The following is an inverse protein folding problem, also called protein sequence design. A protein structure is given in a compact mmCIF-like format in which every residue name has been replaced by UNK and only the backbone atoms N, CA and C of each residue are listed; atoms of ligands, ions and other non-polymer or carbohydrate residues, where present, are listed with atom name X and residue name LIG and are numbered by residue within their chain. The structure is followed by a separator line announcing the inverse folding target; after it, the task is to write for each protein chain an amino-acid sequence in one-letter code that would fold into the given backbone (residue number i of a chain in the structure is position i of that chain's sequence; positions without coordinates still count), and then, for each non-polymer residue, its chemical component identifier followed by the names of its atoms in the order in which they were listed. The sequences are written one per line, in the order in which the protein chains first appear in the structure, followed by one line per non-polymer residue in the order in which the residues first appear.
data_IF_750842183183
#
_entry.id   IF_750842183183
#
_cell.length_a   1.000
_cell.length_b   1.000
_cell.length_c   1.000
_cell.angle_alpha   90.00
_cell.angle_beta   90.00
_cell.angle_gamma   90.00
#
_symmetry.space_group_name_H-M   'P 1'
#
loop_
_entity.id
_entity.type
_entity.pdbx_description
1 polymer ?
#
# COMPACT_ATOMS: atom_id res chain seq x y z
N UNK A 1 -36.09 21.93 47.88
CA UNK A 1 -36.15 20.39 46.90
C UNK A 1 -37.59 19.87 47.22
N UNK A 2 -38.36 19.85 46.33
CA UNK A 2 -39.50 19.07 46.71
C UNK A 2 -39.07 17.80 45.74
N UNK A 3 -39.18 16.48 46.68
CA UNK A 3 -38.73 15.20 45.93
C UNK A 3 -40.48 14.69 45.60
N UNK A 4 -40.93 14.45 44.45
CA UNK A 4 -41.80 13.90 43.40
C UNK A 4 -41.76 11.91 44.05
N UNK A 5 -43.39 11.46 44.71
CA UNK A 5 -43.36 10.52 45.14
C UNK A 5 -44.14 10.10 44.45
N UNK A 6 -43.64 8.88 43.44
CA UNK A 6 -44.77 8.10 42.53
C UNK A 6 -45.23 6.91 43.52
N UNK A 7 -46.58 6.67 43.30
CA UNK A 7 -47.26 5.36 43.86
C UNK A 7 -47.55 4.65 42.34
N UNK A 8 -46.74 3.84 42.30
CA UNK A 8 -47.64 2.60 41.12
C UNK A 8 -47.11 1.05 41.36
N UNK A 9 -47.73 0.49 40.17
CA UNK A 9 -47.35 -0.59 40.11
C UNK A 9 -46.04 -1.36 39.39
N UNK A 10 -45.15 -2.37 40.41
CA UNK A 10 -44.12 -2.65 39.89
C UNK A 10 -44.12 -3.28 39.48
N UNK A 11 -43.35 -3.40 38.08
CA UNK A 11 -43.15 -3.90 36.68
C UNK A 11 -42.31 -5.26 36.52
N UNK A 12 -41.33 -4.96 37.72
CA UNK A 12 -40.33 -5.78 37.85
C UNK A 12 -40.80 -6.91 38.75
N UNK A 13 -42.12 -6.97 39.19
CA UNK A 13 -42.88 -7.67 39.92
C UNK A 13 -43.11 -9.27 39.02
N UNK A 14 -42.08 -10.13 38.97
CA UNK A 14 -42.57 -11.39 38.24
C UNK A 14 -44.01 -12.15 38.31
N UNK A 15 -44.73 -11.83 39.65
CA UNK A 15 -45.73 -12.75 39.92
C UNK A 15 -46.60 -11.81 39.59
N UNK A 16 -46.86 -10.88 38.65
CA UNK A 16 -47.64 -9.71 38.77
C UNK A 16 -47.71 -9.37 36.80
N UNK A 17 -46.40 -8.96 36.35
CA UNK A 17 -45.68 -9.00 35.48
C UNK A 17 -44.84 -9.60 34.65
N UNK A 18 -45.14 -9.95 33.20
CA UNK A 18 -44.19 -10.40 32.01
C UNK A 18 -43.48 -9.83 31.03
N UNK A 19 -42.01 -9.39 31.43
CA UNK A 19 -41.43 -8.82 30.47
C UNK A 19 -41.02 -9.81 29.34
N UNK A 20 -41.54 -9.69 28.35
CA UNK A 20 -40.76 -10.48 27.07
C UNK A 20 -40.23 -9.77 26.19
N UNK A 21 -38.80 -10.26 25.75
CA UNK A 21 -38.12 -10.10 24.72
C UNK A 21 -38.04 -10.73 23.67
N UNK A 22 -38.73 -11.57 22.57
CA UNK A 22 -38.37 -12.71 22.21
C UNK A 22 -37.23 -13.00 21.23
N UNK A 23 -36.87 -11.54 20.57
CA UNK A 23 -35.74 -11.97 19.99
C UNK A 23 -34.16 -11.51 21.38
N UNK A 24 -34.39 -11.78 21.86
CA UNK A 24 -33.28 -11.64 23.27
C UNK A 24 -32.93 -12.79 24.21
N UNK A 25 -33.31 -14.20 23.34
CA UNK A 25 -33.59 -15.44 23.69
C UNK A 25 -31.60 -15.93 24.06
N UNK A 26 -31.90 -16.65 24.78
CA UNK A 26 -30.32 -17.36 25.79
C UNK A 26 -29.37 -17.31 24.42
N UNK A 27 -28.23 -16.88 23.80
CA UNK A 27 -27.73 -16.72 22.80
C UNK A 27 -27.90 -16.02 21.78
N UNK A 28 -29.02 -15.56 21.65
CA UNK A 28 -28.80 -14.69 20.43
C UNK A 28 -27.92 -13.87 20.42
N UNK A 29 -27.57 -13.77 19.75
CA UNK A 29 -26.16 -12.43 19.03
C UNK A 29 -26.28 -11.96 17.93
N UNK A 30 -26.53 -10.17 17.86
CA UNK A 30 -26.19 -9.46 16.33
C UNK A 30 -24.76 -9.60 16.03
N UNK A 31 -24.87 -9.43 14.78
CA UNK A 31 -23.29 -8.98 14.26
C UNK A 31 -23.48 -7.47 13.87
N UNK A 32 -22.72 -6.50 14.13
CA UNK A 32 -22.87 -4.94 13.30
C UNK A 32 -23.21 -5.24 12.04
N UNK A 33 -23.98 -4.07 11.79
CA UNK A 33 -24.28 -3.70 10.42
C UNK A 33 -25.06 -1.84 10.04
N UNK A 34 -24.56 -1.31 10.90
CA UNK A 34 -24.05 -0.21 11.32
C UNK A 34 -25.81 0.59 11.79
N UNK A 35 -26.76 -0.46 11.54
CA UNK A 35 -28.01 0.15 12.01
C UNK A 35 -28.06 0.32 13.86
N UNK A 36 -29.07 1.15 14.11
CA UNK A 36 -29.99 0.36 15.30
C UNK A 36 -30.29 -1.10 15.82
N UNK A 37 -29.81 -1.30 17.02
CA UNK A 37 -30.51 -2.76 17.21
C UNK A 37 -31.55 -3.09 18.39
N UNK A 38 -32.70 -2.77 17.58
CA UNK A 38 -33.64 -2.39 18.81
C UNK A 38 -34.99 -3.33 19.02
N UNK A 39 -34.37 -4.53 19.70
CA UNK A 39 -35.21 -5.69 20.20
C UNK A 39 -36.43 -5.57 20.49
N UNK A 40 -38.09 -6.44 19.98
CA UNK A 40 -39.12 -5.45 20.37
C UNK A 40 -39.47 -6.13 21.49
N UNK A 41 -39.84 -5.49 22.66
CA UNK A 41 -40.36 -5.74 24.34
C UNK A 41 -41.59 -5.60 24.49
N UNK A 42 -42.01 -6.84 25.27
CA UNK A 42 -43.81 -6.62 25.22
C UNK A 42 -43.82 -6.79 27.13
N UNK A 43 -44.54 -5.91 27.38
CA UNK A 43 -44.84 -5.93 29.02
C UNK A 43 -46.33 -6.26 29.02
N UNK A 44 -46.71 -7.40 29.89
CA UNK A 44 -48.02 -8.12 30.23
C UNK A 44 -48.24 -8.58 31.64
N UNK A 45 -49.31 -7.87 31.83
CA UNK A 45 -49.93 -8.22 33.13
C UNK A 45 -50.26 -9.72 33.35
N UNK A 46 -49.81 -10.33 34.25
CA UNK A 46 -50.10 -11.97 34.27
C UNK A 46 -51.85 -12.38 34.48
N UNK A 47 -52.28 -11.12 35.45
CA UNK A 47 -53.97 -11.33 36.11
C UNK A 47 -54.65 -10.60 34.51
N UNK A 48 -55.11 -12.32 34.05
CA UNK A 48 -56.06 -11.20 32.70
C UNK A 48 -55.59 -11.31 31.32
N UNK A 49 -54.25 -11.66 31.42
CA UNK A 49 -53.48 -11.69 30.41
C UNK A 49 -53.36 -10.28 29.49
N UNK A 50 -53.41 -9.34 29.91
CA UNK A 50 -53.60 -7.84 29.25
C UNK A 50 -52.45 -6.91 29.35
N UNK A 51 -51.75 -6.80 28.09
CA UNK A 51 -50.80 -6.36 27.38
C UNK A 51 -51.14 -4.51 28.15
N UNK A 52 -49.52 -4.43 28.60
CA UNK A 52 -49.38 -3.00 28.63
C UNK A 52 -49.41 -2.61 27.30
N UNK A 53 -49.23 -0.64 27.17
CA UNK A 53 -49.04 -0.04 25.99
C UNK A 53 -47.84 0.72 26.28
N UNK A 54 -47.27 0.53 25.29
CA UNK A 54 -46.01 1.19 25.18
C UNK A 54 -46.26 2.93 25.13
N UNK A 55 -45.84 3.37 25.68
CA UNK A 55 -45.01 4.87 25.95
C UNK A 55 -46.44 5.65 26.33
N UNK A 56 -47.47 4.48 27.14
CA UNK A 56 -48.11 4.81 27.67
C UNK A 56 -48.14 4.24 29.51
N UNK A 57 -47.69 3.30 29.21
CA UNK A 57 -47.75 2.41 30.77
C UNK A 57 -45.88 1.85 30.81
N UNK A 58 -45.32 2.20 29.88
CA UNK A 58 -44.01 1.84 29.85
C UNK A 58 -43.55 2.30 28.82
N UNK A 59 -42.09 2.72 29.07
CA UNK A 59 -41.07 3.12 28.14
C UNK A 59 -40.27 2.37 27.88
N UNK A 60 -39.68 2.32 26.78
CA UNK A 60 -38.65 1.30 26.30
C UNK A 60 -37.42 2.47 25.46
N UNK A 61 -36.06 2.01 25.98
CA UNK A 61 -34.78 2.64 26.00
C UNK A 61 -33.70 1.97 25.51
N UNK A 62 -32.85 2.43 24.65
CA UNK A 62 -31.64 1.54 24.40
C UNK A 62 -30.56 2.29 24.42
N UNK A 63 -29.64 1.70 24.45
CA UNK A 63 -28.18 2.13 24.76
C UNK A 63 -26.88 1.07 24.50
N UNK A 64 -25.75 2.00 23.76
CA UNK A 64 -24.99 1.32 23.18
C UNK A 64 -25.09 0.22 22.15
N UNK A 65 -26.34 0.11 21.37
CA UNK A 65 -27.02 -0.39 20.37
C UNK A 65 -26.38 -0.78 18.89
N UNK A 66 -25.43 0.27 18.60
CA UNK A 66 -25.01 0.26 17.50
C UNK A 66 -23.84 -0.36 17.27
N UNK A 67 -22.86 -0.13 17.63
CA UNK A 67 -21.74 -0.56 17.70
C UNK A 67 -21.48 -1.82 18.64
N UNK A 68 -20.86 -2.57 17.86
CA UNK A 68 -19.73 -4.10 18.57
C UNK A 68 -19.88 -3.88 19.75
N UNK A 69 -20.01 -4.58 20.78
CA UNK A 69 -20.34 -4.86 22.26
C UNK A 69 -21.48 -5.27 22.53
N UNK A 70 -21.62 -4.89 23.97
CA UNK A 70 -22.96 -5.20 24.77
C UNK A 70 -23.49 -3.95 24.93
N UNK A 71 -24.78 -4.07 24.40
CA UNK A 71 -25.93 -3.42 24.44
C UNK A 71 -26.84 -3.83 25.51
N UNK A 72 -27.64 -2.24 25.83
CA UNK A 72 -28.42 -2.80 27.14
C UNK A 72 -30.05 -2.11 26.19
N UNK A 73 -30.74 -3.03 26.91
CA UNK A 73 -31.97 -2.66 26.70
C UNK A 73 -32.54 -2.27 28.19
N UNK A 74 -33.72 -0.87 28.28
CA UNK A 74 -34.50 -0.72 29.51
C UNK A 74 -35.79 -0.54 29.26
N UNK A 75 -36.88 -1.46 30.17
CA UNK A 75 -37.84 -0.41 30.55
C UNK A 75 -38.36 -0.61 31.62
N UNK A 76 -39.05 1.22 30.83
CA UNK A 76 -39.32 2.14 32.48
C UNK A 76 -40.73 2.06 32.61
N UNK A 77 -41.59 1.72 33.85
CA UNK A 77 -42.80 1.88 34.44
C UNK A 77 -43.45 3.28 34.39
N UNK A 78 -44.33 3.73 33.72
CA UNK A 78 -45.22 4.98 33.26
C UNK A 78 -46.26 4.98 33.96
N UNK A 79 -47.15 6.41 34.52
CA UNK A 79 -48.04 6.43 34.56
C UNK A 79 -48.31 6.00 35.63
N UNK A 80 -49.01 4.88 36.01
CA UNK A 80 -49.64 3.44 37.10
C UNK A 80 -48.49 2.57 37.67
N UNK A 81 -47.65 2.93 36.74
CA UNK A 81 -46.92 1.60 36.85
C UNK A 81 -45.18 2.36 37.38
N UNK A 82 -44.05 1.31 37.88
CA UNK A 82 -43.17 2.26 38.38
C UNK A 82 -42.07 0.99 38.49
N UNK A 83 -40.76 0.99 38.19
CA UNK A 83 -39.63 0.19 38.22
C UNK A 83 -38.85 0.06 37.30
N UNK A 84 -37.64 -0.37 37.00
CA UNK A 84 -36.73 -0.20 35.87
C UNK A 84 -36.65 -1.92 35.55
N UNK A 85 -36.69 -2.15 34.47
CA UNK A 85 -36.05 -3.85 33.98
C UNK A 85 -34.84 -3.68 32.69
N UNK A 86 -33.97 -4.25 33.06
CA UNK A 86 -32.99 -4.28 31.77
C UNK A 86 -32.50 -5.51 31.42
N UNK A 87 -31.83 -5.66 30.39
CA UNK A 87 -31.70 -6.69 29.44
C UNK A 87 -29.95 -6.68 28.87
N UNK A 88 -29.19 -7.17 28.74
CA UNK A 88 -28.00 -6.93 28.20
C UNK A 88 -28.42 -7.78 26.91
N UNK A 89 -28.02 -7.28 25.53
CA UNK A 89 -27.51 -8.09 24.60
C UNK A 89 -26.30 -7.99 23.77
N UNK A 90 -25.82 -9.00 22.86
CA UNK A 90 -24.06 -8.62 22.50
C UNK A 90 -24.56 -8.75 20.68
N UNK A 91 -23.58 -7.64 20.41
CA UNK A 91 -23.31 -6.97 19.01
C UNK A 91 -22.29 -7.19 18.45
N UNK A 92 -21.68 -8.34 17.73
CA UNK A 92 -20.54 -9.06 17.57
C UNK A 92 -20.22 -8.26 16.37
N UNK A 93 -18.53 -8.15 16.25
CA UNK A 93 -18.40 -7.43 15.27
C UNK A 93 -18.33 -8.12 14.44
N UNK A 94 -18.46 -7.64 13.20
CA UNK A 94 -18.63 -8.03 11.65
C UNK A 94 -17.12 -8.18 11.12
N UNK A 95 -16.84 -9.99 10.65
CA UNK A 95 -15.56 -10.11 9.88
C UNK A 95 -15.20 -9.46 8.42
N UNK A 96 -14.05 -9.10 8.64
CA UNK A 96 -13.52 -8.36 7.05
C UNK A 96 -13.69 -9.19 5.75
N UNK A 97 -13.90 -10.83 6.14
CA UNK A 97 -14.10 -11.63 5.31
C UNK A 97 -15.48 -11.85 4.67
N UNK A 98 -16.72 -10.89 5.21
CA UNK A 98 -18.09 -10.92 4.96
C UNK A 98 -17.84 -10.55 3.27
N UNK A 99 -18.95 -11.05 2.51
CA UNK A 99 -19.41 -10.65 1.13
C UNK A 99 -19.04 -9.06 1.34
N UNK A 100 -20.01 -8.47 2.14
CA UNK A 100 -20.31 -6.91 2.13
C UNK A 100 -19.41 -5.72 2.17
N UNK A 101 -17.90 -6.93 2.84
CA UNK A 101 -16.65 -5.80 2.42
C UNK A 101 -16.02 -5.77 1.66
N UNK A 102 -15.09 -4.45 1.07
CA UNK A 102 -14.67 -4.71 -0.11
C UNK A 102 -13.47 -4.13 0.42
N UNK A 103 -12.40 -4.40 -0.19
CA UNK A 103 -10.65 -4.39 -0.14
C UNK A 103 -10.14 -3.52 -1.50
N UNK A 104 -10.13 -2.35 -1.66
CA UNK A 104 -9.28 -1.88 -2.31
C UNK A 104 -7.73 -1.49 -2.63
N UNK A 105 -7.19 -1.35 -3.22
CA UNK A 105 -5.38 -0.78 -4.01
C UNK A 105 -5.62 -0.26 -4.64
N UNK A 106 -5.23 1.71 -4.96
CA UNK A 106 -5.12 2.16 -5.58
C UNK A 106 -6.39 2.54 -6.51
N UNK A 107 -7.93 2.27 -5.71
CA UNK A 107 -9.11 2.23 -6.12
C UNK A 107 -9.87 0.87 -7.03
N UNK A 108 -8.70 -0.21 -6.94
CA UNK A 108 -9.21 -1.30 -7.94
C UNK A 108 -8.84 -2.46 -6.75
N UNK A 109 -10.21 -2.90 -7.11
CA UNK A 109 -10.70 -4.06 -5.84
C UNK A 109 -10.64 -5.77 -6.38
N UNK A 110 -10.39 -5.95 -7.95
CA UNK A 110 -10.02 -7.00 -8.64
C UNK A 110 -8.56 -7.75 -8.43
N UNK A 111 -7.93 -6.75 -7.37
CA UNK A 111 -6.48 -7.39 -7.27
C UNK A 111 -5.49 -7.11 -8.72
N UNK A 112 -6.03 -6.42 -9.54
CA UNK A 112 -5.20 -6.02 -11.15
C UNK A 112 -4.33 -4.76 -11.16
N UNK A 113 -4.56 -3.97 -9.83
CA UNK A 113 -3.93 -3.13 -9.65
C UNK A 113 -2.18 -3.63 -9.97
N UNK A 114 -1.70 -2.19 -10.51
CA UNK A 114 -0.53 -2.01 -10.89
C UNK A 114 0.47 -1.36 -10.89
N UNK A 115 1.72 -1.29 -10.73
CA UNK A 115 2.66 -0.20 -10.39
C UNK A 115 4.11 -0.26 -10.76
N UNK A 116 4.93 0.82 -11.38
CA UNK A 116 5.93 0.61 -11.96
C UNK A 116 7.03 0.41 -10.75
N UNK A 117 8.22 -0.41 -10.56
CA UNK A 117 9.05 -0.33 -9.57
C UNK A 117 9.96 1.27 -9.82
N UNK A 118 10.61 1.39 -8.56
CA UNK A 118 10.56 2.95 -8.22
C UNK A 118 12.21 2.96 -7.35
N UNK A 119 12.41 1.87 -7.45
CA UNK A 119 13.71 1.79 -6.12
C UNK A 119 13.36 1.51 -4.51
N UNK A 120 12.41 2.08 -4.82
CA UNK A 120 11.65 1.92 -2.89
C UNK A 120 10.74 1.16 -2.88
N UNK A 121 10.53 0.65 -1.50
CA UNK A 121 8.75 0.07 -0.82
C UNK A 121 7.76 0.78 -1.48
N UNK A 122 6.93 0.04 -2.15
CA UNK A 122 6.08 0.34 -2.64
C UNK A 122 4.37 -0.07 -1.55
N UNK A 123 4.27 1.23 -1.40
CA UNK A 123 2.64 1.23 -0.25
C UNK A 123 1.42 1.93 -1.16
N UNK A 124 0.66 1.29 -2.04
CA UNK A 124 -0.41 1.87 -2.38
C UNK A 124 -1.18 2.38 -1.69
N UNK A 125 -2.19 3.33 -1.92
CA UNK A 125 -3.14 3.91 -1.20
C UNK A 125 -4.14 2.42 -0.56
N UNK A 126 -4.78 2.07 0.61
CA UNK A 126 -5.87 0.78 0.73
C UNK A 126 -6.92 1.69 0.88
N UNK A 127 -8.20 0.92 1.16
CA UNK A 127 -9.27 1.67 1.34
C UNK A 127 -10.04 0.16 1.71
N UNK A 128 -10.72 -0.29 2.91
CA UNK A 128 -11.92 -1.20 3.01
C UNK A 128 -13.13 0.07 3.03
N UNK A 129 -14.31 -0.99 2.50
CA UNK A 129 -15.65 -0.20 2.30
C UNK A 129 -16.43 -1.10 3.21
N UNK A 130 -17.72 -1.24 3.57
CA UNK A 130 -19.10 -2.36 4.10
C UNK A 130 -19.74 -1.66 3.49
N UNK A 131 -20.75 -2.23 2.86
CA UNK A 131 -22.30 -1.47 1.91
C UNK A 131 -21.53 -0.06 1.80
N UNK A 132 -20.53 -0.02 0.48
CA UNK A 132 -19.99 1.09 -0.12
C UNK A 132 -19.71 2.09 0.84
N UNK A 133 -19.87 2.11 2.00
CA UNK A 133 -19.45 3.17 3.06
C UNK A 133 -17.79 2.69 3.79
N UNK A 134 -16.95 3.97 3.47
CA UNK A 134 -15.68 3.92 4.36
C UNK A 134 -15.56 3.11 5.61
N UNK A 135 -14.98 2.07 5.26
CA UNK A 135 -14.47 1.60 7.03
C UNK A 135 -13.22 2.68 7.22
N UNK A 136 -13.15 3.48 8.97
CA UNK A 136 -12.13 4.16 9.33
C UNK A 136 -10.72 3.56 9.22
N UNK A 137 -9.66 4.63 8.55
CA UNK A 137 -8.05 4.23 8.66
C UNK A 137 -7.70 3.90 10.03
N UNK A 138 -8.84 4.44 11.07
CA UNK A 138 -8.37 4.20 12.83
C UNK A 138 -8.68 2.92 13.07
N UNK A 139 -9.59 2.01 12.19
CA UNK A 139 -10.05 0.77 12.50
C UNK A 139 -9.47 -0.27 12.58
N UNK A 140 -8.65 -0.38 11.42
CA UNK A 140 -7.40 -1.51 11.09
C UNK A 140 -6.25 -1.01 10.67
N UNK A 141 -5.31 -1.83 10.18
CA UNK A 141 -4.06 -2.01 9.86
C UNK A 141 -3.64 -2.42 8.89
N UNK A 142 -2.55 -2.16 8.09
CA UNK A 142 -2.70 -2.87 6.78
C UNK A 142 -0.66 -3.01 6.82
N UNK A 143 -0.53 -4.50 6.13
CA UNK A 143 0.35 -5.06 6.25
C UNK A 143 1.14 -5.21 4.91
N UNK A 144 2.14 -5.36 4.34
CA UNK A 144 2.90 -5.49 3.26
C UNK A 144 3.89 -7.12 3.36
N UNK A 145 3.79 -8.02 2.08
CA UNK A 145 4.20 -8.91 2.01
C UNK A 145 5.92 -8.54 2.35
N UNK A 146 7.21 -9.16 2.72
CA UNK A 146 8.29 -9.35 2.80
C UNK A 146 9.03 -8.39 1.24
N UNK A 147 8.59 -8.35 0.72
CA UNK A 147 9.44 -7.83 -0.52
C UNK A 147 8.24 -6.98 -1.29
N UNK A 148 8.12 -5.64 -0.92
CA UNK A 148 6.91 -4.75 -1.38
C UNK A 148 7.76 -3.68 -2.40
N UNK A 149 9.63 -4.05 -2.68
CA UNK A 149 10.54 -2.87 -2.90
C UNK A 149 10.81 -3.98 -4.48
N UNK A 150 10.72 -4.83 -4.66
CA UNK A 150 11.17 -5.57 -6.00
C UNK A 150 10.40 -5.76 -6.89
N UNK A 151 9.92 -6.05 -8.23
CA UNK A 151 9.17 -6.25 -9.27
C UNK A 151 8.70 -7.98 -8.97
N UNK A 152 7.36 -8.03 -8.74
CA UNK A 152 6.86 -9.05 -8.39
C UNK A 152 5.37 -9.05 -8.01
N UNK A 153 5.09 -9.88 -7.05
CA UNK A 153 3.50 -9.93 -7.01
C UNK A 153 3.48 -9.35 -5.44
N UNK A 154 2.96 -8.89 -4.64
CA UNK A 154 2.63 -8.38 -3.47
C UNK A 154 1.39 -8.68 -3.31
N UNK A 155 1.19 -9.34 -1.39
CA UNK A 155 0.55 -9.65 -1.27
C UNK A 155 0.29 -8.44 -0.03
N UNK A 156 -0.79 -8.09 0.03
CA UNK A 156 -1.50 -6.88 1.25
C UNK A 156 -2.21 -7.27 1.91
N UNK A 157 -2.60 -6.90 3.35
CA UNK A 157 -2.93 -8.12 4.54
C UNK A 157 -3.51 -6.42 4.93
N UNK A 158 -5.15 -6.30 5.00
CA UNK A 158 -5.65 -5.42 6.19
C UNK A 158 -6.02 -6.09 7.36
N UNK A 159 -5.88 -5.58 8.51
CA UNK A 159 -6.25 -6.63 9.78
C UNK A 159 -7.00 -5.49 10.65
N UNK A 160 -8.55 -6.04 10.71
CA UNK A 160 -9.30 -5.24 12.01
C UNK A 160 -8.47 -5.12 12.97
N UNK A 161 -8.39 -3.81 13.81
CA UNK A 161 -8.07 -3.60 15.07
C UNK A 161 -9.34 -3.81 16.35
N UNK A 162 -8.36 -4.66 17.14
CA UNK A 162 -9.15 -4.97 18.76
C UNK A 162 -10.37 -3.78 19.33
N UNK A 163 -11.61 -3.86 19.24
CA UNK A 163 -12.08 -3.32 20.13
C UNK A 163 -13.04 -2.35 19.00
N UNK A 164 -13.15 -2.31 17.76
CA UNK A 164 -13.75 -2.04 16.33
C UNK A 164 -15.31 -2.82 15.87
N UNK A 165 -15.99 -1.91 15.08
CA UNK A 165 -16.77 -2.77 14.88
C UNK A 165 -16.51 -3.77 14.16
N UNK A 166 -15.48 -4.32 13.79
CA UNK A 166 -14.75 -5.29 13.05
C UNK A 166 -13.86 -6.46 13.20
N UNK A 167 -13.92 -7.37 12.47
CA UNK A 167 -12.76 -8.57 13.43
C UNK A 167 -12.31 -8.62 11.97
N UNK A 168 -11.23 -9.77 12.34
CA UNK A 168 -10.30 -10.74 11.49
C UNK A 168 -9.32 -10.16 10.20
N UNK A 169 -9.51 -10.89 8.75
CA UNK A 169 -8.42 -10.12 8.16
C UNK A 169 -8.69 -10.24 6.98
N UNK A 170 -8.48 -9.41 5.83
CA UNK A 170 -8.82 -9.23 4.33
C UNK A 170 -7.44 -9.12 3.15
N UNK A 171 -7.09 -10.33 2.81
CA UNK A 171 -5.86 -10.00 1.81
C UNK A 171 -6.46 -10.02 0.25
N UNK A 172 -5.38 -8.96 -0.51
CA UNK A 172 -5.70 -8.95 -1.59
C UNK A 172 -4.13 -9.14 -2.07
N UNK A 173 -3.97 -9.00 -3.63
CA UNK A 173 -2.27 -8.32 -4.29
C UNK A 173 -2.32 -7.12 -5.29
N UNK A 174 -1.00 -6.95 -5.22
CA UNK A 174 -0.85 -6.08 -6.05
C UNK A 174 0.78 -6.48 -7.28
N UNK A 175 0.97 -5.38 -8.33
CA UNK A 175 1.74 -6.00 -9.44
C UNK A 175 3.11 -5.14 -9.00
N UNK A 176 4.25 -5.05 -8.87
CA UNK A 176 5.59 -4.33 -9.12
C UNK A 176 6.04 -4.79 -10.41
N UNK A 177 6.09 -3.90 -11.62
CA UNK A 177 6.17 -4.11 -12.69
C UNK A 177 7.62 -3.31 -12.94
N UNK A 178 8.01 -3.88 -14.20
CA UNK A 178 9.87 -3.27 -14.53
C UNK A 178 9.55 -2.01 -14.99
N UNK A 179 10.72 -1.41 -14.57
CA UNK A 179 11.23 0.02 -14.89
C UNK A 179 11.96 -0.02 -16.45
N UNK A 180 11.82 0.82 -17.31
CA UNK A 180 11.88 0.57 -18.74
C UNK A 180 13.18 1.38 -18.47
N UNK A 181 14.22 1.21 -18.71
CA UNK A 181 15.00 2.13 -19.35
C UNK A 181 15.18 2.48 -20.62
N UNK A 182 14.95 2.00 -21.07
CA UNK A 182 14.41 3.14 -22.96
C UNK A 182 14.30 2.23 -24.31
N UNK A 183 13.35 2.73 -25.18
CA UNK A 183 12.78 1.78 -26.22
C UNK A 183 14.23 1.25 -27.38
N UNK A 184 14.98 1.22 -26.93
CA UNK A 184 16.35 0.75 -27.95
C UNK A 184 16.74 2.01 -29.05
N UNK A 185 16.12 3.41 -28.16
CA UNK A 185 16.97 4.53 -29.12
C UNK A 185 17.63 5.03 -28.19
N UNK A 186 17.98 6.85 -28.98
CA UNK A 186 19.67 7.15 -27.91
C UNK A 186 18.88 8.31 -26.69
N UNK A 187 17.75 8.04 -26.63
CA UNK A 187 16.78 8.93 -25.73
C UNK A 187 16.68 8.14 -24.31
N UNK A 188 17.10 7.97 -22.87
CA UNK A 188 16.72 6.95 -21.96
C UNK A 188 15.58 7.64 -21.52
N UNK A 189 14.41 6.35 -20.90
CA UNK A 189 13.50 7.06 -20.00
C UNK A 189 13.49 7.94 -19.10
N UNK A 190 12.23 8.51 -18.97
CA UNK A 190 12.63 9.25 -18.15
C UNK A 190 12.76 8.59 -16.47
N UNK A 191 13.60 9.58 -15.71
CA UNK A 191 14.58 9.23 -14.36
C UNK A 191 15.69 8.30 -14.72
N UNK A 192 15.73 7.88 -15.90
CA UNK A 192 17.18 7.69 -16.34
C UNK A 192 18.51 8.25 -17.26
N UNK A 193 19.69 8.35 -16.36
CA UNK A 193 20.13 8.92 -16.65
C UNK A 193 21.66 8.14 -17.06
N UNK A 194 22.33 8.25 -18.27
CA UNK A 194 23.57 7.74 -18.81
C UNK A 194 24.72 8.39 -18.71
N UNK A 195 25.88 8.12 -17.70
CA UNK A 195 27.04 8.95 -17.60
C UNK A 195 27.64 9.22 -18.99
N UNK A 196 28.66 10.48 -18.86
CA UNK A 196 29.64 10.67 -19.22
C UNK A 196 30.72 9.41 -19.93
N UNK A 197 30.88 9.10 -21.52
CA UNK A 197 31.69 8.33 -21.68
C UNK A 197 32.87 9.21 -22.45
N UNK A 198 34.04 9.02 -21.95
CA UNK A 198 34.94 9.83 -22.27
C UNK A 198 35.67 8.49 -23.81
N UNK A 199 36.78 9.67 -24.48
CA UNK A 199 37.37 9.04 -25.74
C UNK A 199 37.88 7.38 -25.04
N UNK A 200 37.68 6.25 -25.93
CA UNK A 200 38.35 5.03 -25.59
C UNK A 200 39.32 4.66 -26.59
N UNK A 201 40.15 4.20 -26.47
CA UNK A 201 41.54 3.63 -26.80
C UNK A 201 40.82 2.07 -27.58
N UNK A 202 41.56 1.59 -28.19
CA UNK A 202 41.44 0.15 -28.85
C UNK A 202 41.99 -0.76 -27.68
N UNK A 203 41.93 -1.56 -27.31
CA UNK A 203 42.43 -2.71 -26.39
C UNK A 203 42.11 -4.14 -26.91
N UNK A 204 42.79 -4.76 -27.57
CA UNK A 204 42.70 -6.07 -27.89
C UNK A 204 42.28 -6.34 -29.60
N UNK A 205 41.54 -4.94 -29.91
CA UNK A 205 40.87 -4.76 -31.34
C UNK A 205 39.80 -4.18 -30.85
N UNK A 206 39.14 -4.14 -29.98
CA UNK A 206 38.06 -3.16 -29.58
C UNK A 206 37.89 -2.37 -28.67
N UNK A 207 37.10 -1.59 -28.62
CA UNK A 207 36.42 -0.94 -27.16
C UNK A 207 35.41 -0.97 -26.27
N UNK A 208 35.05 -1.19 -25.36
CA UNK A 208 34.26 -1.70 -24.56
C UNK A 208 34.07 -1.23 -23.15
N UNK A 209 33.65 0.31 -23.61
CA UNK A 209 33.42 1.30 -22.31
C UNK A 209 32.38 0.59 -21.14
N UNK A 210 32.29 0.87 -20.18
CA UNK A 210 31.20 0.80 -18.78
C UNK A 210 30.94 1.80 -18.56
N UNK A 211 29.95 2.91 -19.13
CA UNK A 211 28.81 3.54 -18.91
C UNK A 211 28.31 3.34 -17.89
N UNK A 212 28.26 4.20 -16.48
CA UNK A 212 27.33 4.61 -15.29
C UNK A 212 26.29 4.90 -15.89
N UNK A 213 25.02 3.92 -15.12
CA UNK A 213 23.61 4.33 -15.46
C UNK A 213 22.95 4.51 -13.97
N UNK A 214 22.24 5.79 -13.82
CA UNK A 214 21.38 6.54 -13.13
C UNK A 214 19.81 5.97 -13.22
N UNK A 215 19.48 5.80 -12.07
CA UNK A 215 17.95 5.71 -12.11
C UNK A 215 17.24 6.77 -11.14
N UNK A 216 16.20 7.46 -11.10
CA UNK A 216 16.08 8.48 -9.90
C UNK A 216 17.33 8.98 -9.24
N UNK A 217 17.93 9.46 -9.86
CA UNK A 217 19.62 9.61 -9.13
C UNK A 217 20.82 8.57 -8.29
N UNK A 218 20.03 7.68 -8.08
CA UNK A 218 21.09 5.74 -7.83
C UNK A 218 21.66 5.67 -9.21
N UNK A 219 22.79 5.64 -8.82
CA UNK A 219 23.87 4.86 -9.89
C UNK A 219 23.33 2.86 -9.41
N UNK A 220 22.93 2.72 -10.92
CA UNK A 220 22.73 1.43 -11.19
C UNK A 220 23.79 0.31 -11.38
N UNK A 221 23.99 -0.91 -10.96
CA UNK A 221 25.20 -1.60 -10.84
C UNK A 221 25.12 -2.85 -12.06
N UNK A 222 25.75 -2.49 -12.68
CA UNK A 222 26.12 -3.41 -14.29
C UNK A 222 26.64 -4.99 -14.12
N UNK A 223 25.91 -5.44 -14.55
CA UNK A 223 25.85 -7.04 -14.55
C UNK A 223 24.58 -7.42 -13.48
N UNK A 224 24.34 -6.47 -12.67
CA UNK A 224 22.72 -7.06 -11.67
C UNK A 224 21.34 -5.60 -12.30
N UNK A 225 21.84 -4.92 -12.65
CA UNK A 225 20.26 -4.16 -13.32
C UNK A 225 20.30 -3.67 -14.68
N UNK A 226 21.79 -3.78 -15.34
CA UNK A 226 21.92 -3.42 -16.65
C UNK A 226 22.96 -4.34 -16.92
N UNK A 227 23.27 -4.38 -18.43
CA UNK A 227 24.33 -5.24 -18.82
C UNK A 227 24.94 -4.00 -20.37
N UNK A 228 26.04 -4.47 -20.97
CA UNK A 228 26.55 -3.47 -21.96
C UNK A 228 26.74 -3.94 -23.07
N UNK A 229 26.27 -4.03 -24.20
CA UNK A 229 26.92 -4.70 -25.58
C UNK A 229 26.78 -3.41 -26.54
N UNK A 230 28.01 -3.76 -27.75
CA UNK A 230 28.58 -3.07 -28.19
C UNK A 230 28.11 -3.04 -29.83
N UNK A 231 28.43 -2.18 -30.95
CA UNK A 231 28.28 -1.85 -32.41
C UNK A 231 29.27 -0.68 -32.55
N UNK A 232 30.22 -1.33 -33.81
CA UNK A 232 31.27 -0.91 -34.40
C UNK A 232 32.20 -0.24 -33.44
N UNK A 233 32.60 -1.26 -32.35
CA UNK A 233 33.40 -0.64 -31.82
C UNK A 233 35.26 -1.16 -31.80
N UNK A 234 34.90 -1.68 -33.08
CA UNK A 234 36.04 -1.92 -33.96
C UNK A 234 37.24 -1.23 -34.73
N UNK A 235 36.93 -0.18 -34.59
CA UNK A 235 37.75 0.90 -35.61
C UNK A 235 37.54 2.10 -34.96
N UNK A 236 38.87 3.17 -35.20
CA UNK A 236 38.88 4.41 -35.09
C UNK A 236 37.81 5.06 -35.17
N UNK A 237 37.24 6.14 -34.77
CA UNK A 237 35.61 6.68 -35.07
C UNK A 237 35.13 7.41 -34.07
N UNK A 238 33.95 7.81 -34.57
CA UNK A 238 33.10 8.93 -33.42
C UNK A 238 31.21 8.36 -33.53
N UNK A 239 31.68 6.97 -34.29
CA UNK A 239 30.12 6.51 -34.48
C UNK A 239 30.01 5.17 -33.64
N UNK A 240 31.09 4.78 -32.88
CA UNK A 240 30.42 3.41 -32.46
C UNK A 240 29.74 3.92 -30.89
N UNK A 241 29.01 2.11 -30.60
CA UNK A 241 27.56 2.67 -29.89
C UNK A 241 27.88 1.91 -28.76
N UNK A 242 27.76 1.56 -27.71
CA UNK A 242 27.38 1.07 -26.48
C UNK A 242 25.53 1.12 -26.24
N UNK A 243 25.49 -0.07 -25.93
CA UNK A 243 23.76 -0.35 -25.57
C UNK A 243 23.83 -0.76 -24.57
N UNK A 244 23.01 -0.37 -23.60
CA UNK A 244 22.93 -0.84 -22.19
C UNK A 244 21.24 -1.64 -22.08
N UNK A 245 21.40 -2.51 -21.75
CA UNK A 245 20.20 -3.25 -21.87
C UNK A 245 19.85 -3.57 -20.09
N UNK A 246 18.28 -3.51 -19.48
CA UNK A 246 18.14 -3.05 -18.20
C UNK A 246 18.00 -5.17 -18.03
N UNK A 247 17.96 -5.50 -16.87
CA UNK A 247 18.17 -6.89 -16.51
C UNK A 247 17.36 -6.58 -14.99
N UNK A 248 17.21 -7.62 -14.12
CA UNK A 248 16.63 -7.63 -12.89
C UNK A 248 15.41 -6.85 -12.33
N UNK A 249 15.21 -5.70 -12.17
CA UNK A 249 13.83 -4.72 -12.27
C UNK A 249 13.71 -3.87 -13.20
N UNK A 250 14.53 -4.29 -13.72
CA UNK A 250 14.52 -3.09 -14.73
C UNK A 250 14.74 -3.61 -16.62
N UNK A 251 13.51 -3.30 -17.54
CA UNK A 251 13.60 -3.69 -18.69
C UNK A 251 14.23 -2.76 -19.93
N UNK A 252 13.77 -2.94 -21.26
CA UNK A 252 14.32 -1.92 -22.34
C UNK A 252 16.03 -1.88 -22.33
N UNK A 253 15.80 -0.71 -24.13
CA UNK A 253 17.32 -0.80 -24.23
C UNK A 253 17.54 0.81 -23.88
N UNK A 254 18.93 1.00 -24.17
CA UNK A 254 19.16 2.81 -24.32
C UNK A 254 20.62 2.58 -25.39
N UNK A 255 20.67 3.43 -26.16
CA UNK A 255 22.02 3.54 -27.33
C UNK A 255 22.86 4.68 -26.21
N UNK A 256 23.96 4.80 -26.74
CA UNK A 256 24.85 6.10 -26.11
C UNK A 256 26.02 5.69 -27.61
N UNK A 257 26.58 6.84 -28.34
CA UNK A 257 27.62 6.86 -28.92
C UNK A 257 29.14 7.35 -28.24
N UNK A 258 29.84 6.74 -28.25
CA UNK A 258 31.28 6.95 -27.66
C UNK A 258 32.72 7.48 -29.08
N UNK A 259 33.72 8.10 -28.77
CA UNK A 259 34.62 8.17 -29.45
C UNK A 259 35.68 7.17 -29.65
N UNK A 260 36.06 6.65 -30.49
CA UNK A 260 37.39 5.55 -30.15
C UNK A 260 38.48 6.43 -30.80
N UNK A 261 39.42 6.78 -30.25
CA UNK A 261 40.80 7.21 -30.51
C UNK A 261 41.99 6.22 -30.81
N UNK A 262 42.77 6.61 -31.39
CA UNK A 262 44.49 5.67 -31.24
C UNK A 262 44.87 5.93 -30.14
N UNK A 263 45.40 5.23 -29.33
CA UNK A 263 46.74 4.86 -28.36
C UNK A 263 47.97 5.52 -28.76
N UNK A 264 48.21 6.76 -27.96
CA UNK A 264 49.64 7.25 -28.39
C UNK A 264 50.69 6.31 -27.60
N UNK A 265 50.24 5.62 -26.70
CA UNK A 265 51.31 4.71 -26.62
C UNK A 265 51.79 3.99 -27.44
N UNK A 266 51.02 3.52 -28.45
CA UNK A 266 51.47 2.45 -29.42
C UNK A 266 51.80 3.59 -30.67
N UNK A 267 51.79 5.06 -30.93
CA UNK A 267 52.59 5.53 -32.11
C UNK A 267 54.01 5.70 -31.64
N UNK A 268 54.64 5.27 -32.96
CA UNK A 268 56.27 4.76 -32.86
C UNK A 268 56.70 6.51 -33.04
N UNK A 269 57.33 7.35 -32.17
CA UNK A 269 58.05 8.05 -32.17
C UNK A 269 58.94 8.18 -32.99
N UNK A 270 58.98 8.14 -34.02
CA UNK A 270 60.56 8.67 -35.42
C UNK A 270 60.87 10.37 -34.92
N UNK A 271 61.74 10.75 -34.07
CA UNK A 271 62.57 11.91 -34.28
C UNK A 271 63.75 11.89 -35.33
N UNK A 272 63.23 12.47 -36.18
CA UNK A 272 64.03 12.90 -37.39
C UNK A 272 65.65 13.32 -37.20
N UNK A 273 66.45 12.86 -37.30
CA UNK A 273 68.13 12.39 -37.01
C UNK A 273 68.49 13.91 -37.10
N UNK A 274 67.91 15.13 -37.84
CA UNK A 274 67.98 16.17 -38.15
C UNK A 274 67.84 17.39 -37.14
N UNK A 275 67.64 16.53 -36.16
CA UNK A 275 67.51 17.92 -34.61
C UNK A 275 68.30 17.62 -33.81
N UNK A 276 69.45 16.94 -34.03
CA UNK A 276 70.90 17.57 -33.46
C UNK A 276 71.24 18.64 -33.77
N UNK A 277 71.58 19.64 -32.53
CA UNK A 277 71.67 20.73 -32.39
C UNK A 277 73.38 20.64 -31.81
N UNK A 278 74.35 21.06 -32.91
CA UNK A 278 75.63 20.67 -31.97
C UNK A 278 76.07 21.88 -31.60
N UNK A 279 75.67 22.05 -29.83
CA UNK A 279 76.19 23.46 -29.35
C UNK A 279 77.69 23.56 -29.55
N UNK A 280 78.25 24.23 -29.82
CA UNK A 280 79.65 25.06 -30.07
C UNK A 280 79.73 25.08 -28.15
N UNK A 281 81.14 24.92 -27.55
CA UNK A 281 81.31 25.84 -26.43
C UNK A 281 81.31 27.22 -26.61
N UNK A 282 81.02 28.03 -26.98
CA UNK A 282 80.68 29.04 -27.41
C UNK A 282 79.11 29.89 -27.44
N UNK A 283 78.27 29.21 -27.24
CA UNK A 283 77.10 29.53 -27.03
C UNK A 283 76.15 29.40 -28.18
N UNK A 284 77.10 29.31 -29.63
CA UNK A 284 76.10 28.92 -30.84
C UNK A 284 75.52 27.79 -31.49
N UNK A 285 74.16 27.87 -31.50
CA UNK A 285 73.85 26.66 -32.25
C UNK A 285 73.11 26.99 -34.00
N UNK A 286 74.04 26.12 -34.44
CA UNK A 286 73.62 26.40 -36.03
C UNK A 286 72.76 25.17 -36.25
N UNK A 287 71.37 25.37 -37.24
CA UNK A 287 70.73 24.69 -37.90
C UNK A 287 71.65 24.31 -39.23
N UNK A 288 71.24 23.08 -39.47
CA UNK A 288 72.06 22.68 -40.42
C UNK A 288 70.15 22.05 -41.17
#
# INVERSE_FOLDING_TARGET
KTAEFRIGQLITNESKFTISCPALTDGTQYVYDGSAFEPEVTVTRIEGNKKLVKDSNYSVTYTDNIHAGTATVSVEGLGGYVGVWQKTFAIAPRDLTDSSVELSVGGVTDGSYQTQYTGSPVEPEVELTYDGQKISTTDYTVSYGADHTSRGTVTLTATAKDGTDFTGSRSTTFTITLASIGNGGYTPANGFKIGAIEPQPLVDGTATPQPKLYYNGTELVMGTDYICTYEKNDSIGSDAVVILKGIGNYTGSVKKTFKICANIADAEITVPDELWCECRRDGHCNRR
#
